data_IF_675442158282
#
_entry.id   IF_675442158282
#
_cell.length_a   1.000
_cell.length_b   1.000
_cell.length_c   1.000
_cell.angle_alpha   90.00
_cell.angle_beta   90.00
_cell.angle_gamma   90.00
#
_symmetry.space_group_name_H-M   'P 1'
#
loop_
_entity.id
_entity.type
_entity.pdbx_description
1 polymer ?
#
# COMPACT_ATOMS: atom_id res chain seq x y z
N UNK A 1 -0.58 22.44 -27.83
CA UNK A 1 -2.06 22.17 -26.76
C UNK A 1 -2.11 21.44 -25.83
N UNK A 2 -1.91 20.49 -26.20
CA UNK A 2 -1.20 19.59 -24.90
C UNK A 2 0.20 19.74 -23.73
N UNK A 3 1.21 20.29 -24.88
CA UNK A 3 2.33 21.14 -24.33
C UNK A 3 2.19 22.17 -23.98
N UNK A 4 1.20 22.85 -24.11
CA UNK A 4 0.91 24.33 -23.52
C UNK A 4 0.41 24.10 -22.14
N UNK A 5 -0.80 22.56 -21.95
CA UNK A 5 -0.95 22.31 -20.41
C UNK A 5 -0.23 21.83 -19.68
N UNK A 6 0.79 21.39 -20.05
CA UNK A 6 1.86 20.67 -19.40
C UNK A 6 2.76 21.55 -18.99
N UNK A 7 2.87 23.10 -19.93
CA UNK A 7 3.84 23.84 -19.35
C UNK A 7 2.61 25.17 -17.62
N UNK A 8 1.48 24.80 -18.34
CA UNK A 8 0.35 25.72 -17.34
C UNK A 8 0.64 24.77 -16.40
N UNK A 9 0.56 23.05 -16.01
CA UNK A 9 0.63 22.83 -15.22
C UNK A 9 1.87 22.95 -13.90
N UNK A 10 2.57 22.70 -14.97
CA UNK A 10 4.37 23.18 -14.48
C UNK A 10 4.27 24.43 -13.86
N UNK A 11 3.42 25.68 -14.27
CA UNK A 11 3.49 27.05 -14.05
C UNK A 11 2.70 26.99 -12.42
N UNK A 12 1.86 26.04 -12.18
CA UNK A 12 1.13 25.95 -10.89
C UNK A 12 1.96 25.29 -9.75
N UNK A 13 2.54 24.46 -10.16
CA UNK A 13 3.75 23.57 -9.50
C UNK A 13 5.12 24.47 -8.79
N UNK A 14 5.25 25.60 -9.50
CA UNK A 14 6.89 26.79 -9.09
C UNK A 14 6.63 27.24 -8.07
N UNK A 15 5.63 27.70 -7.82
CA UNK A 15 5.53 28.77 -6.55
C UNK A 15 5.51 27.69 -5.18
N UNK A 16 6.47 26.67 -4.95
CA UNK A 16 6.70 25.78 -3.69
C UNK A 16 8.24 25.17 -3.83
N UNK A 17 9.55 25.57 -4.06
CA UNK A 17 10.48 25.56 -4.92
C UNK A 17 11.20 24.91 -3.61
N UNK A 18 11.58 23.34 -3.12
CA UNK A 18 13.14 23.47 -2.44
C UNK A 18 13.19 22.14 -3.26
N UNK A 19 12.71 20.89 -3.92
CA UNK A 19 13.76 20.09 -5.16
C UNK A 19 13.66 20.75 -6.44
N UNK A 20 14.84 20.89 -7.40
CA UNK A 20 14.52 20.99 -8.57
C UNK A 20 13.54 20.61 -9.49
N UNK A 21 12.97 20.84 -10.24
CA UNK A 21 12.34 19.82 -11.15
C UNK A 21 13.14 18.93 -11.29
N UNK A 22 13.97 18.84 -12.16
CA UNK A 22 15.57 18.14 -12.62
C UNK A 22 15.23 16.85 -11.74
N UNK A 23 15.11 16.92 -10.55
CA UNK A 23 15.37 15.90 -9.40
C UNK A 23 14.18 15.31 -9.25
N UNK A 24 13.41 16.00 -9.12
CA UNK A 24 11.65 14.85 -9.12
C UNK A 24 11.81 14.21 -10.50
N UNK A 25 12.02 14.37 -11.61
CA UNK A 25 11.63 14.15 -13.15
C UNK A 25 12.77 12.91 -12.74
N UNK A 26 14.40 13.16 -12.54
CA UNK A 26 15.53 12.14 -12.08
C UNK A 26 15.05 10.77 -11.18
N UNK A 27 14.16 11.13 -10.34
CA UNK A 27 13.62 10.27 -9.31
C UNK A 27 12.36 9.51 -9.53
N UNK A 28 11.32 10.19 -10.11
CA UNK A 28 10.33 9.19 -10.99
C UNK A 28 10.57 8.53 -11.82
N UNK A 29 11.99 8.73 -13.02
CA UNK A 29 12.21 7.92 -13.95
C UNK A 29 12.61 6.61 -12.86
N UNK A 30 13.98 6.70 -11.91
CA UNK A 30 14.42 5.51 -11.32
C UNK A 30 13.11 5.27 -11.15
N UNK A 31 12.15 5.06 -9.85
CA UNK A 31 11.63 4.55 -9.20
C UNK A 31 10.68 3.53 -10.05
N UNK A 32 10.34 4.29 -11.49
CA UNK A 32 9.27 3.45 -12.54
C UNK A 32 10.18 2.45 -13.22
N UNK A 33 10.94 2.70 -13.37
CA UNK A 33 11.79 1.77 -14.67
C UNK A 33 12.95 1.23 -13.66
N UNK A 34 13.51 1.16 -12.05
CA UNK A 34 14.03 0.11 -11.99
C UNK A 34 13.68 -0.53 -10.50
N UNK A 35 13.09 0.30 -9.75
CA UNK A 35 13.00 0.00 -8.05
C UNK A 35 11.35 -0.88 -9.02
N UNK A 36 10.69 -0.36 -9.43
CA UNK A 36 9.34 -0.63 -9.39
C UNK A 36 8.83 -2.32 -10.15
N UNK A 37 9.95 -2.25 -11.24
CA UNK A 37 9.37 -4.18 -11.56
C UNK A 37 10.17 -4.97 -10.91
N UNK A 38 11.32 -4.46 -10.05
CA UNK A 38 12.10 -5.66 -9.29
C UNK A 38 11.08 -5.81 -8.04
N UNK A 39 10.43 -4.72 -7.56
CA UNK A 39 9.39 -4.86 -6.37
C UNK A 39 8.25 -5.92 -6.89
N UNK A 40 7.38 -5.36 -7.80
CA UNK A 40 6.60 -6.42 -8.55
C UNK A 40 6.77 -7.81 -8.99
N UNK A 41 8.16 -8.08 -9.27
CA UNK A 41 8.52 -9.50 -9.56
C UNK A 41 8.29 -10.34 -8.26
N UNK A 42 9.26 -9.59 -7.12
CA UNK A 42 8.71 -10.08 -6.00
C UNK A 42 7.50 -10.63 -5.38
N UNK A 43 6.60 -8.88 -5.60
CA UNK A 43 5.40 -9.19 -5.52
C UNK A 43 4.51 -10.25 -5.91
N UNK A 44 4.45 -10.47 -7.25
CA UNK A 44 4.23 -11.49 -8.24
C UNK A 44 4.40 -12.86 -7.47
N UNK A 45 5.80 -13.19 -7.38
CA UNK A 45 6.64 -14.43 -7.48
C UNK A 45 5.66 -14.92 -6.05
N UNK A 46 6.04 -14.68 -4.74
CA UNK A 46 5.54 -14.25 -3.40
C UNK A 46 4.34 -14.65 -3.30
N UNK A 47 2.94 -13.94 -3.99
CA UNK A 47 1.82 -14.17 -4.28
C UNK A 47 1.39 -15.50 -4.98
N UNK A 48 1.89 -15.79 -6.00
CA UNK A 48 1.71 -17.16 -6.42
C UNK A 48 1.81 -18.38 -5.02
N UNK A 49 3.04 -18.31 -4.55
CA UNK A 49 3.31 -19.38 -3.83
C UNK A 49 2.65 -19.14 -2.59
N UNK A 50 1.81 -17.79 -2.43
CA UNK A 50 1.09 -17.50 -1.33
C UNK A 50 -0.31 -18.29 -1.91
N UNK A 51 -0.96 -17.75 -3.25
CA UNK A 51 -1.89 -18.36 -3.62
C UNK A 51 -2.06 -19.96 -3.65
N UNK A 52 -0.70 -20.63 -4.19
CA UNK A 52 -0.38 -22.60 -4.10
C UNK A 52 -0.82 -22.83 -2.85
N UNK A 53 -0.20 -22.56 -1.87
CA UNK A 53 0.08 -22.68 -0.43
C UNK A 53 -1.88 -22.54 0.17
N UNK A 54 -2.26 -21.42 0.11
CA UNK A 54 -3.68 -21.07 0.82
C UNK A 54 -4.78 -22.03 -0.37
N UNK A 55 -4.54 -22.67 -1.75
CA UNK A 55 -4.98 -23.44 -2.06
C UNK A 55 -5.48 -24.27 -1.56
N UNK A 56 -3.57 -25.25 -1.26
CA UNK A 56 -3.30 -26.46 -1.24
C UNK A 56 -4.82 -26.48 0.48
N UNK A 57 -4.41 -25.42 1.27
CA UNK A 57 -4.65 -25.39 2.66
C UNK A 57 -6.33 -26.00 2.87
N UNK A 58 -7.48 -25.94 1.78
CA UNK A 58 -8.42 -25.69 1.52
C UNK A 58 -9.28 -24.49 2.20
N UNK A 59 -10.65 -23.83 1.11
CA UNK A 59 -11.24 -23.42 1.90
C UNK A 59 -11.97 -23.36 2.99
N UNK A 60 -11.90 -24.25 3.83
CA UNK A 60 -12.97 -24.87 5.18
C UNK A 60 -12.81 -23.41 6.26
N UNK A 61 -11.58 -22.61 6.32
CA UNK A 61 -11.70 -21.50 7.04
C UNK A 61 -11.73 -20.15 6.55
N UNK A 62 -12.78 -19.24 7.20
CA UNK A 62 -12.87 -18.02 6.40
C UNK A 62 -11.64 -16.96 6.26
N UNK A 63 -10.72 -17.19 7.07
CA UNK A 63 -9.23 -17.24 7.06
C UNK A 63 -8.51 -17.05 6.04
N UNK A 64 -8.45 -18.61 6.09
CA UNK A 64 -7.47 -19.15 4.69
C UNK A 64 -8.25 -18.42 3.47
N UNK A 65 -9.74 -18.05 3.15
CA UNK A 65 -10.38 -17.76 1.83
C UNK A 65 -10.29 -16.23 1.91
N UNK A 66 -9.77 -15.30 3.26
CA UNK A 66 -9.48 -14.11 2.64
C UNK A 66 -7.85 -13.72 2.32
N UNK A 67 -7.27 -14.65 3.26
CA UNK A 67 -5.75 -14.53 2.41
C UNK A 67 -5.28 -14.84 1.26
N UNK A 68 -6.33 -15.65 0.74
CA UNK A 68 -6.03 -16.08 -1.16
C UNK A 68 -6.75 -15.10 -1.47
N UNK A 69 -7.60 -14.43 -1.26
CA UNK A 69 -8.41 -13.27 -2.20
C UNK A 69 -7.36 -11.95 -2.14
N UNK A 70 -6.41 -11.87 -0.87
CA UNK A 70 -5.61 -10.70 -0.63
C UNK A 70 -4.63 -11.42 -1.80
N UNK A 71 -4.01 -12.54 -1.72
CA UNK A 71 -2.61 -12.96 -2.34
C UNK A 71 -3.26 -13.00 -4.39
N UNK A 72 -4.22 -12.81 -4.46
CA UNK A 72 -5.13 -12.71 -5.75
C UNK A 72 -4.59 -11.39 -6.34
N UNK A 73 -5.27 -10.55 -5.24
CA UNK A 73 -5.31 -9.25 -5.83
C UNK A 73 -3.84 -8.29 -5.44
N UNK A 74 -2.76 -8.96 -4.91
CA UNK A 74 -1.48 -8.52 -5.03
C UNK A 74 -0.91 -9.09 -6.01
N UNK A 75 -1.10 -10.17 -6.33
CA UNK A 75 -0.60 -10.78 -7.44
C UNK A 75 -0.69 -10.34 -8.93
N UNK A 76 -2.31 -9.52 -8.75
CA UNK A 76 -3.12 -9.05 -10.01
C UNK A 76 -1.96 -7.82 -9.82
N UNK A 77 -1.84 -7.13 -8.71
CA UNK A 77 -1.45 -5.60 -8.77
C UNK A 77 0.08 -5.58 -9.12
N UNK A 78 0.81 -6.84 -8.88
CA UNK A 78 2.44 -6.99 -9.47
C UNK A 78 2.40 -7.47 -10.73
N UNK A 79 1.18 -8.36 -11.01
CA UNK A 79 1.55 -8.78 -12.43
C UNK A 79 1.37 -7.07 -13.70
N UNK A 80 0.39 -6.16 -13.30
CA UNK A 80 0.50 -4.70 -13.33
C UNK A 80 1.44 -3.79 -13.52
N UNK A 81 1.85 -4.17 -12.24
CA UNK A 81 3.26 -3.21 -12.28
C UNK A 81 4.28 -3.53 -13.31
N UNK A 82 4.56 -5.06 -13.44
CA UNK A 82 5.44 -5.05 -14.40
C UNK A 82 4.95 -4.65 -15.76
N UNK A 83 4.27 -4.77 -16.41
CA UNK A 83 3.35 -4.26 -17.31
C UNK A 83 3.87 -2.40 -17.52
N UNK A 84 3.41 -1.86 -16.99
CA UNK A 84 3.92 -0.42 -16.39
C UNK A 84 4.77 -0.33 -16.26
N UNK A 85 5.67 -0.98 -15.76
CA UNK A 85 7.60 -0.63 -16.18
C UNK A 85 8.17 -0.64 -16.90
N UNK A 86 7.74 -2.03 -18.09
CA UNK A 86 7.70 -2.05 -19.21
C UNK A 86 7.21 -0.96 -20.25
N UNK A 87 5.79 -0.07 -20.26
CA UNK A 87 5.21 0.58 -20.93
C UNK A 87 6.10 1.85 -20.68
N UNK A 88 6.38 2.43 -19.22
CA UNK A 88 7.68 3.23 -18.71
C UNK A 88 8.86 3.49 -19.38
N UNK A 89 9.34 2.23 -19.46
CA UNK A 89 10.62 1.89 -20.77
C UNK A 89 10.81 2.46 -22.08
N UNK A 90 9.34 1.90 -22.22
CA UNK A 90 9.08 2.62 -23.76
C UNK A 90 8.62 3.52 -24.28
N UNK A 91 8.01 4.45 -23.21
CA UNK A 91 8.01 6.03 -22.81
C UNK A 91 9.28 6.73 -22.77
N UNK A 92 10.04 5.96 -21.84
CA UNK A 92 11.07 6.95 -21.16
C UNK A 92 12.63 6.97 -22.47
N UNK A 93 13.02 5.69 -22.78
CA UNK A 93 13.99 5.14 -23.08
C UNK A 93 13.64 4.55 -24.62
N UNK A 94 12.41 4.42 -25.18
CA UNK A 94 11.78 4.03 -26.39
C UNK A 94 12.06 4.96 -27.59
N UNK A 95 12.62 4.56 -28.91
CA UNK A 95 12.60 5.37 -29.92
C UNK A 95 11.33 6.21 -30.16
N UNK A 96 11.73 7.22 -31.01
CA UNK A 96 10.12 8.06 -30.88
C UNK A 96 9.11 7.59 -31.16
N UNK A 97 9.10 6.47 -32.53
CA UNK A 97 7.34 5.91 -32.94
C UNK A 97 7.05 5.04 -31.04
N UNK A 98 8.11 4.42 -30.97
CA UNK A 98 7.72 3.61 -29.75
C UNK A 98 6.89 4.27 -28.23
N UNK A 99 7.82 5.36 -28.83
CA UNK A 99 7.31 6.59 -27.23
C UNK A 99 6.29 7.04 -26.97
N UNK A 100 5.70 7.47 -28.36
CA UNK A 100 3.85 7.67 -28.69
C UNK A 100 3.21 6.28 -28.50
N UNK A 101 3.03 6.04 -28.25
CA UNK A 101 2.25 3.93 -28.49
C UNK A 101 2.61 3.94 -26.67
N UNK A 102 3.84 4.16 -26.04
CA UNK A 102 4.72 3.71 -24.98
C UNK A 102 3.44 4.73 -24.42
N UNK A 103 3.06 6.37 -24.35
CA UNK A 103 2.45 6.71 -23.43
C UNK A 103 0.81 6.60 -23.18
N UNK A 104 0.41 5.86 -24.32
CA UNK A 104 -1.15 5.54 -24.36
C UNK A 104 -1.10 4.09 -23.66
N UNK A 105 -0.27 3.59 -23.55
CA UNK A 105 -0.45 1.77 -22.97
C UNK A 105 0.04 2.27 -21.69
N UNK A 106 1.30 3.10 -21.53
CA UNK A 106 1.70 3.62 -19.75
C UNK A 106 0.49 4.12 -18.93
N UNK A 107 -0.41 5.01 -19.63
CA UNK A 107 -1.38 5.76 -18.71
C UNK A 107 -2.78 4.83 -18.58
N UNK A 108 -3.07 3.92 -19.61
CA UNK A 108 -4.06 2.76 -19.51
C UNK A 108 -3.28 1.75 -18.45
N UNK A 109 -2.32 1.24 -18.42
CA UNK A 109 -1.70 0.50 -17.14
C UNK A 109 -1.70 1.30 -16.11
N UNK A 110 -1.02 2.51 -16.16
CA UNK A 110 -1.06 3.40 -14.80
C UNK A 110 -2.71 2.96 -14.03
N UNK A 111 -3.86 3.60 -15.10
CA UNK A 111 -5.43 3.21 -14.42
C UNK A 111 -5.37 2.01 -13.88
N UNK A 112 -5.64 1.11 -14.16
CA UNK A 112 -5.78 -0.33 -14.49
C UNK A 112 -4.69 -0.72 -12.95
N UNK A 113 -3.17 -0.12 -12.57
CA UNK A 113 -2.70 -0.32 -10.97
C UNK A 113 -3.13 0.42 -10.10
N UNK A 114 -3.95 1.60 -10.19
CA UNK A 114 -4.44 2.35 -9.23
C UNK A 114 -5.25 2.32 -8.82
N UNK A 115 -6.64 1.19 -9.95
CA UNK A 115 -8.03 0.18 -8.99
C UNK A 115 -7.31 -0.90 -8.04
N UNK A 116 -6.41 -1.79 -8.89
CA UNK A 116 -5.95 -2.81 -8.14
C UNK A 116 -5.81 -2.66 -6.89
N UNK A 117 -4.45 -1.46 -6.83
CA UNK A 117 -3.71 -0.80 -5.29
C UNK A 117 -5.03 -0.58 -4.58
N UNK A 118 -5.95 0.13 -4.84
CA UNK A 118 -7.13 0.79 -4.42
C UNK A 118 -7.82 -0.63 -3.79
N UNK A 119 -8.11 -1.47 -4.57
CA UNK A 119 -9.24 -2.46 -4.13
C UNK A 119 -8.51 -3.53 -3.17
N UNK A 120 -7.15 -4.02 -3.98
CA UNK A 120 -6.17 -4.84 -2.47
C UNK A 120 -6.31 -3.79 -1.49
N UNK A 121 -5.55 -2.15 -1.39
CA UNK A 121 -5.82 -1.52 0.19
C UNK A 121 -6.75 -1.88 1.16
N UNK A 122 -8.31 -1.46 0.62
CA UNK A 122 -9.92 -1.84 1.22
C UNK A 122 -9.62 -2.56 1.62
N UNK A 123 -9.42 -4.34 0.75
CA UNK A 123 -9.48 -5.61 1.21
C UNK A 123 -8.53 -5.68 2.44
N UNK A 124 -7.69 -5.17 2.22
CA UNK A 124 -6.32 -5.23 3.68
C UNK A 124 -7.11 -4.99 5.28
N UNK A 125 -7.75 -3.32 4.35
CA UNK A 125 -8.39 -3.13 6.03
C UNK A 125 -9.80 -4.07 6.76
N UNK A 126 -10.56 -4.44 5.66
CA UNK A 126 -11.63 -5.33 5.66
C UNK A 126 -10.83 -6.33 6.46
N UNK A 127 -9.64 -7.51 6.20
CA UNK A 127 -9.14 -8.16 6.68
C UNK A 127 -8.49 -7.85 7.81
N UNK A 128 -8.01 -6.70 8.06
CA UNK A 128 -7.04 -6.39 9.75
C UNK A 128 -8.17 -6.27 10.78
N UNK A 129 -9.42 -5.81 10.09
CA UNK A 129 -10.85 -5.26 11.21
C UNK A 129 -11.55 -7.10 11.19
N UNK A 130 -11.58 -7.61 10.45
CA UNK A 130 -12.16 -9.18 10.49
C UNK A 130 -11.34 -9.67 11.60
N UNK A 131 -9.93 -9.58 11.32
CA UNK A 131 -8.81 -10.30 12.66
C UNK A 131 -9.12 -9.37 13.79
N UNK A 132 -8.81 -8.22 13.76
CA UNK A 132 -9.16 -7.48 15.47
C UNK A 132 -10.17 -7.58 15.89
N UNK A 133 -11.41 -8.19 15.27
CA UNK A 133 -12.31 -8.44 16.02
C UNK A 133 -12.56 -9.55 16.32
N UNK A 134 -12.32 -10.69 15.49
CA UNK A 134 -11.89 -12.38 16.02
C UNK A 134 -10.92 -12.78 17.34
N UNK A 135 -10.38 -11.81 17.69
CA UNK A 135 -9.75 -11.98 18.59
C UNK A 135 -9.86 -11.23 19.92
N UNK A 136 -10.71 -10.26 19.94
CA UNK A 136 -11.26 -9.04 20.73
C UNK A 136 -13.00 -9.87 21.25
N UNK A 137 -13.57 -10.51 20.66
CA UNK A 137 -14.43 -10.60 20.53
C UNK A 137 -15.21 -11.97 19.99
N UNK A 138 -14.56 -13.32 20.92
CA UNK A 138 -14.48 -14.44 19.76
C UNK A 138 -16.10 -14.66 19.83
N UNK A 139 -16.80 -14.52 20.81
CA UNK A 139 -17.97 -15.22 20.87
C UNK A 139 -19.26 -14.43 19.83
N UNK A 140 -18.69 -13.05 19.52
CA UNK A 140 -19.77 -12.07 18.24
C UNK A 140 -19.30 -12.59 17.05
N UNK A 141 -18.13 -12.21 16.95
CA UNK A 141 -17.67 -13.03 15.43
C UNK A 141 -17.73 -14.19 15.10
N UNK A 142 -18.42 -15.04 15.62
CA UNK A 142 -18.66 -16.49 14.48
C UNK A 142 -20.52 -16.04 14.19
N UNK A 143 -21.54 -15.14 14.65
CA UNK A 143 -22.70 -14.85 14.24
C UNK A 143 -22.66 -13.83 13.37
N UNK A 144 -21.60 -12.63 13.33
CA UNK A 144 -22.06 -11.87 12.40
C UNK A 144 -20.65 -12.13 11.10
N UNK A 145 -19.64 -12.61 11.33
CA UNK A 145 -18.36 -12.79 10.32
C UNK A 145 -18.26 -13.95 9.87
N UNK A 146 -19.49 -14.47 8.79
CA UNK A 146 -19.74 -15.52 8.01
C UNK A 146 -18.73 -15.19 6.73
N UNK A 147 -18.01 -15.99 6.52
CA UNK A 147 -17.42 -16.00 5.60
C UNK A 147 -17.58 -16.00 4.03
N UNK A 148 -19.04 -15.97 3.42
CA UNK A 148 -19.90 -14.97 2.88
C UNK A 148 -20.61 -13.91 2.78
N UNK A 149 -20.28 -13.12 4.09
CA UNK A 149 -20.80 -12.08 4.05
C UNK A 149 -18.91 -11.38 3.85
N UNK A 150 -18.34 -11.74 4.08
CA UNK A 150 -16.55 -10.93 4.16
C UNK A 150 -16.25 -10.77 2.47
N UNK A 151 -16.80 -11.53 1.82
CA UNK A 151 -16.43 -11.74 0.84
C UNK A 151 -17.71 -10.90 -0.25
N UNK A 152 -18.77 -10.84 0.20
CA UNK A 152 -19.73 -9.88 -0.92
C UNK A 152 -18.85 -8.53 0.04
N UNK A 153 -18.70 -8.29 1.27
CA UNK A 153 -18.29 -7.10 1.17
C UNK A 153 -16.72 -6.46 0.66
N UNK A 154 -16.00 -7.25 0.09
CA UNK A 154 -14.87 -7.02 -0.34
C UNK A 154 -15.01 -7.06 -1.99
N UNK A 155 -16.00 -7.87 -3.02
CA UNK A 155 -16.95 -7.93 -4.02
C UNK A 155 -17.33 -6.35 -3.99
N UNK A 156 -18.60 -5.71 -3.30
CA UNK A 156 -19.60 -4.68 -3.02
C UNK A 156 -18.05 -3.35 -2.95
N UNK A 157 -17.14 -3.78 -2.03
CA UNK A 157 -16.09 -2.17 -2.29
C UNK A 157 -15.23 -2.45 -3.50
N UNK A 158 -14.96 -3.36 -4.26
CA UNK A 158 -14.35 -3.86 -5.36
C UNK A 158 -15.24 -3.27 -6.27
N UNK A 159 -16.49 -3.53 -6.58
CA UNK A 159 -17.62 -3.04 -7.39
C UNK A 159 -17.44 -1.41 -7.35
N UNK A 160 -17.85 -0.92 -6.50
CA UNK A 160 -17.60 0.72 -5.81
C UNK A 160 -16.26 1.25 -6.49
N UNK A 161 -15.31 0.61 -6.11
CA UNK A 161 -13.96 1.22 -6.74
C UNK A 161 -13.55 1.36 -8.60
N UNK A 162 -15.06 0.44 -8.98
CA UNK A 162 -14.58 0.04 -10.42
C UNK A 162 -15.19 1.23 -10.72
N UNK A 163 -16.34 1.64 -10.31
CA UNK A 163 -17.70 2.84 -10.35
C UNK A 163 -16.97 3.93 -10.79
N UNK A 164 -16.03 4.10 -8.87
CA UNK A 164 -15.20 5.30 -9.06
C UNK A 164 -14.38 5.50 -10.10
N UNK A 165 -13.91 4.40 -10.57
CA UNK A 165 -12.66 4.77 -11.18
C UNK A 165 -13.03 4.54 -12.97
N UNK A 166 -14.58 4.22 -13.16
CA UNK A 166 -15.21 4.42 -14.65
C UNK A 166 -15.49 5.80 -15.31
N UNK A 167 -15.72 6.63 -13.67
CA UNK A 167 -16.23 7.81 -14.15
C UNK A 167 -14.53 8.81 -14.08
N UNK A 168 -13.61 8.05 -13.55
CA UNK A 168 -12.14 9.11 -13.62
C UNK A 168 -12.08 8.73 -15.96
N UNK A 169 -12.68 7.42 -15.67
CA UNK A 169 -12.10 7.01 -17.43
C UNK A 169 -12.32 7.76 -18.24
N UNK A 170 -13.51 9.12 -17.65
CA UNK A 170 -14.89 9.46 -18.60
C UNK A 170 -13.79 10.69 -19.16
N UNK A 171 -12.50 11.18 -18.46
CA UNK A 171 -11.81 11.92 -18.53
C UNK A 171 -11.12 11.55 -20.19
N UNK A 172 -10.81 10.17 -20.34
CA UNK A 172 -9.81 10.25 -21.52
C UNK A 172 -10.49 9.56 -22.58
N UNK A 173 -10.12 10.28 -23.72
CA UNK A 173 -10.88 10.01 -24.98
C UNK A 173 -9.49 9.56 -25.63
N UNK A 174 -9.48 8.41 -25.99
CA UNK A 174 -8.88 7.62 -27.72
C UNK A 174 -9.59 8.43 -28.74
N UNK A 175 -8.45 9.29 -29.44
CA UNK A 175 -8.36 9.75 -30.80
C UNK A 175 -7.58 8.87 -31.58
N UNK A 176 -8.32 8.55 -33.08
CA UNK A 176 -7.09 8.81 -34.03
C UNK A 176 -6.52 9.41 -34.48
N UNK A 177 -5.49 9.92 -34.73
CA UNK A 177 -4.70 11.09 -35.12
C UNK A 177 -3.89 10.80 -36.37
N UNK A 178 -4.09 11.32 -37.15
CA UNK A 178 -2.79 10.35 -38.48
C UNK A 178 -1.48 11.12 -38.20
N UNK A 179 -0.43 10.92 -38.21
CA UNK A 179 0.71 11.62 -37.62
C UNK A 179 1.60 11.51 -39.23
N UNK A 180 1.54 13.06 -39.77
CA UNK A 180 1.90 13.80 -40.59
C UNK A 180 2.85 13.49 -41.55
N UNK A 181 4.37 13.67 -40.52
CA UNK A 181 5.41 12.99 -41.03
C UNK A 181 5.72 11.27 -41.32
N UNK A 182 4.85 10.40 -40.83
CA UNK A 182 4.97 9.22 -41.17
C UNK A 182 3.53 8.38 -42.12
N UNK A 183 2.40 9.50 -42.07
CA UNK A 183 1.39 8.76 -42.66
C UNK A 183 0.58 7.46 -41.68
N UNK A 184 1.14 7.57 -40.76
CA UNK A 184 0.49 6.07 -40.03
C UNK A 184 -0.58 6.43 -38.94
N UNK A 185 -1.74 5.99 -38.99
CA UNK A 185 -2.64 6.16 -37.99
C UNK A 185 -2.28 5.86 -37.33
N UNK A 186 -2.23 6.30 -35.09
CA UNK A 186 -2.05 6.43 -34.01
C UNK A 186 -3.64 6.77 -33.22
N UNK A 187 -3.16 6.03 -32.38
CA UNK A 187 -4.23 6.13 -31.05
C UNK A 187 -3.69 6.82 -29.83
N UNK A 188 -4.36 7.95 -29.96
CA UNK A 188 -4.02 8.94 -28.59
C UNK A 188 -4.48 8.87 -27.99
N UNK A 189 -4.39 9.03 -26.35
CA UNK A 189 -4.76 9.63 -25.81
C UNK A 189 -5.10 10.73 -25.14
N UNK A 190 -6.03 11.14 -25.57
CA UNK A 190 -6.24 12.84 -25.25
C UNK A 190 -7.65 12.93 -23.70
N UNK A 191 -6.96 14.31 -23.24
CA UNK A 191 -7.69 14.98 -22.32
C UNK A 191 -9.24 15.64 -22.54
N UNK A 192 -10.17 15.32 -21.66
CA UNK A 192 -11.48 16.22 -21.68
C UNK A 192 -11.07 17.73 -21.49
N UNK A 193 -11.57 18.51 -21.35
CA UNK A 193 -11.42 20.06 -20.88
C UNK A 193 -11.78 20.01 -19.55
N UNK A 194 -12.63 19.01 -18.71
CA UNK A 194 -13.16 18.95 -17.13
C UNK A 194 -11.92 17.71 -16.78
N UNK A 195 -10.98 17.61 -17.75
CA UNK A 195 -9.52 16.37 -16.98
C UNK A 195 -9.48 17.35 -15.61
N UNK A 196 -8.59 18.82 -15.28
CA UNK A 196 -8.19 19.16 -14.07
C UNK A 196 -9.31 18.82 -13.06
N UNK A 197 -10.41 19.71 -13.08
CA UNK A 197 -10.99 19.11 -11.98
C UNK A 197 -11.39 17.63 -11.66
N UNK A 198 -11.74 16.62 -12.67
CA UNK A 198 -11.96 15.46 -12.43
C UNK A 198 -11.50 14.85 -11.51
N UNK A 199 -9.72 14.87 -12.21
CA UNK A 199 -9.01 14.32 -11.70
C UNK A 199 -7.92 14.85 -10.20
N UNK A 200 -8.47 16.07 -9.88
CA UNK A 200 -8.41 16.52 -8.24
C UNK A 200 -9.40 15.55 -7.76
N UNK A 201 -10.49 15.59 -7.70
CA UNK A 201 -11.39 14.91 -7.04
C UNK A 201 -10.96 13.40 -7.03
N UNK A 202 -10.59 12.62 -7.81
CA UNK A 202 -10.09 11.39 -7.87
C UNK A 202 -8.98 11.35 -7.25
N UNK A 203 -7.97 12.13 -7.04
CA UNK A 203 -7.20 12.06 -6.69
C UNK A 203 -7.32 12.29 -5.15
N UNK A 204 -8.03 13.55 -4.14
CA UNK A 204 -8.35 13.90 -3.54
C UNK A 204 -9.20 12.34 -2.67
N UNK A 205 -9.90 11.68 -3.25
CA UNK A 205 -10.66 10.55 -3.34
C UNK A 205 -9.41 9.20 -2.80
N UNK A 206 -8.77 9.03 -3.41
CA UNK A 206 -7.57 7.85 -3.50
C UNK A 206 -6.69 8.62 -2.27
N UNK A 207 -6.17 9.75 -1.84
CA UNK A 207 -5.47 9.93 -0.77
C UNK A 207 -6.08 9.89 0.54
N UNK A 208 -7.34 10.24 0.70
CA UNK A 208 -8.46 10.09 1.73
C UNK A 208 -8.36 8.57 2.13
N UNK A 209 -8.80 7.83 0.94
CA UNK A 209 -9.13 6.12 1.28
C UNK A 209 -7.31 5.84 1.83
N UNK A 210 -6.59 6.21 0.98
CA UNK A 210 -5.24 5.34 1.19
C UNK A 210 -4.93 5.81 2.78
N UNK A 211 -4.81 7.31 3.48
CA UNK A 211 -4.62 7.70 4.60
C UNK A 211 -5.38 7.03 5.65
N UNK A 212 -6.65 7.16 5.83
CA UNK A 212 -7.52 6.61 6.26
C UNK A 212 -7.23 4.92 6.36
N UNK A 213 -7.30 4.19 5.39
CA UNK A 213 -6.65 2.54 5.40
C UNK A 213 -5.56 2.26 5.92
N UNK A 214 -4.29 3.30 6.17
CA UNK A 214 -3.30 3.11 7.01
C UNK A 214 -3.35 3.39 8.60
N UNK A 215 -4.29 4.40 8.69
CA UNK A 215 -4.45 4.39 10.19
C UNK A 215 -5.26 3.15 10.48
N UNK A 216 -6.48 2.78 9.82
CA UNK A 216 -7.10 2.00 10.49
C UNK A 216 -6.61 0.59 10.74
N UNK A 217 -5.64 0.42 9.74
CA UNK A 217 -4.65 -1.13 9.66
C UNK A 217 -3.65 -0.83 11.07
N UNK A 218 -3.62 0.12 10.95
CA UNK A 218 -2.30 0.27 12.33
C UNK A 218 -3.15 0.41 13.70
N UNK A 219 -3.86 0.68 13.94
CA UNK A 219 -5.44 0.77 14.91
C UNK A 219 -5.80 -0.88 15.09
N UNK A 220 -5.97 -1.68 14.28
CA UNK A 220 -5.89 -2.71 14.08
C UNK A 220 -5.09 -3.77 14.69
N UNK A 221 -3.90 -3.55 14.32
CA UNK A 221 -2.07 -3.72 14.05
C UNK A 221 -2.07 -4.05 15.94
N UNK A 222 -2.15 -3.01 16.45
CA UNK A 222 -1.89 -2.26 17.71
C UNK A 222 -3.02 -3.55 18.79
N UNK A 223 -4.51 -3.25 18.75
CA UNK A 223 -5.53 -4.20 19.11
C UNK A 223 -4.82 -5.16 19.18
N UNK A 224 -4.72 -6.35 17.57
CA UNK A 224 -4.65 -7.25 17.84
C UNK A 224 -3.23 -7.86 18.44
N UNK A 225 -2.25 -7.00 18.89
CA UNK A 225 -0.70 -7.71 19.34
C UNK A 225 -1.48 -7.46 21.09
N UNK A 226 -1.93 -6.40 21.51
CA UNK A 226 -2.62 -6.42 22.85
C UNK A 226 -3.10 -7.62 22.91
N UNK A 227 -4.32 -7.75 22.77
CA UNK A 227 -5.08 -8.99 22.87
C UNK A 227 -4.50 -10.20 23.20
N UNK A 228 -3.76 -10.69 21.90
CA UNK A 228 -2.51 -12.04 21.62
C UNK A 228 -1.69 -11.86 22.94
N UNK A 229 -1.37 -10.67 23.52
CA UNK A 229 -0.25 -10.48 24.72
C UNK A 229 -0.88 -10.62 25.60
N UNK A 230 -1.75 -10.27 26.08
CA UNK A 230 -3.23 -10.61 27.29
C UNK A 230 -3.31 -12.39 26.88
N UNK A 231 -3.80 -12.75 25.85
CA UNK A 231 -4.78 -14.02 26.07
C UNK A 231 -2.78 -14.77 26.31
N UNK A 232 -1.64 -14.84 25.82
CA UNK A 232 -0.58 -15.42 26.07
C UNK A 232 -0.24 -15.40 27.67
N UNK A 233 -0.51 -14.22 27.91
CA UNK A 233 -0.16 -13.78 29.78
C UNK A 233 -0.94 -14.70 30.36
N UNK A 234 -2.26 -14.82 30.03
CA UNK A 234 -3.73 -15.72 30.80
C UNK A 234 -2.85 -17.28 31.18
N UNK A 235 -2.51 -17.65 29.65
CA UNK A 235 -2.32 -19.35 29.83
C UNK A 235 -1.24 -19.38 30.57
N UNK A 236 0.09 -18.34 30.00
CA UNK A 236 1.34 -18.35 31.53
C UNK A 236 0.99 -18.20 32.60
N UNK A 237 -0.04 -17.74 33.02
CA UNK A 237 -0.41 -17.70 34.67
C UNK A 237 -1.12 -19.18 35.10
N UNK A 238 -1.91 -19.55 33.93
CA UNK A 238 -2.87 -20.56 34.49
C UNK A 238 -2.15 -22.01 34.61
N UNK A 239 -0.83 -21.95 33.73
CA UNK A 239 -0.03 -23.22 33.87
C UNK A 239 1.36 -23.46 34.36
N UNK A 240 1.24 -22.01 35.79
CA UNK A 240 2.29 -21.95 36.67
C UNK A 240 1.84 -23.12 37.66
N UNK A 241 3.42 -24.32 38.22
CA UNK A 241 2.81 -24.97 38.86
C UNK A 241 2.16 -24.26 40.00
N UNK A 242 1.48 -24.92 40.64
CA UNK A 242 0.73 -25.08 41.95
C UNK A 242 2.51 -25.17 42.89
N UNK A 243 2.87 -24.46 43.27
CA UNK A 243 4.05 -24.60 44.83
C UNK A 243 3.00 -25.26 45.48
N UNK A 244 3.18 -26.21 45.97
CA UNK A 244 2.80 -27.52 47.29
C UNK A 244 3.98 -27.25 47.86
N UNK A 245 4.08 -26.69 49.17
CA UNK A 245 4.62 -26.28 49.64
C UNK A 245 5.27 -27.73 50.48
N UNK A 246 6.64 -28.07 50.16
CA UNK A 246 7.66 -28.73 50.79
C UNK A 246 9.27 -28.78 50.00
N UNK A 247 9.95 -27.93 50.84
CA UNK A 247 11.09 -28.18 51.53
C UNK A 247 12.39 -28.59 50.61
N UNK A 248 13.65 -27.79 50.71
CA UNK A 248 14.26 -27.68 49.30
C UNK A 248 15.42 -28.52 48.98
N UNK A 249 16.03 -28.68 47.73
CA UNK A 249 17.22 -29.01 47.63
C UNK A 249 17.05 -30.08 45.95
N UNK A 250 17.53 -28.81 44.47
CA UNK A 250 18.61 -29.39 44.34
C UNK A 250 18.89 -28.99 42.91
N UNK A 251 19.59 -28.25 42.38
CA UNK A 251 19.56 -27.05 40.99
C UNK A 251 19.37 -28.21 39.87
N UNK A 252 18.86 -27.81 38.49
CA UNK A 252 18.53 -27.54 37.24
C UNK A 252 18.50 -26.61 36.80
N UNK A 253 19.03 -26.02 35.31
CA UNK A 253 19.13 -24.45 35.17
C UNK A 253 17.79 -24.57 33.46
N UNK A 254 16.82 -24.41 34.10
CA UNK A 254 15.56 -24.03 33.20
C UNK A 254 15.40 -22.54 32.56
N UNK A 255 16.82 -22.16 31.57
CA UNK A 255 17.17 -20.80 30.66
C UNK A 255 16.63 -21.23 29.13
N UNK A 256 16.46 -21.66 28.57
CA UNK A 256 16.75 -22.02 27.04
C UNK A 256 15.52 -21.46 26.67
N UNK A 257 13.78 -21.71 26.94
CA UNK A 257 12.83 -21.36 26.60
C UNK A 257 12.39 -19.71 26.42
N UNK A 258 12.62 -19.15 27.62
CA UNK A 258 12.11 -17.70 28.06
C UNK A 258 12.63 -16.60 27.08
N UNK A 259 13.84 -16.48 27.00
CA UNK A 259 15.11 -15.73 26.10
C UNK A 259 14.45 -15.99 24.70
N UNK A 260 13.72 -17.07 24.17
CA UNK A 260 13.72 -16.93 22.76
C UNK A 260 12.35 -16.54 22.45
N UNK A 261 11.58 -16.24 23.43
CA UNK A 261 10.35 -15.45 23.34
C UNK A 261 10.31 -13.97 23.53
N UNK A 262 11.32 -13.32 24.03
CA UNK A 262 11.71 -11.67 24.29
C UNK A 262 12.22 -11.95 23.35
N UNK A 263 12.96 -12.31 22.78
CA UNK A 263 14.18 -11.78 21.55
C UNK A 263 12.96 -11.75 20.13
N UNK A 264 11.86 -12.31 20.03
CA UNK A 264 10.62 -12.65 18.98
C UNK A 264 10.31 -10.86 19.56
N UNK A 265 9.67 -10.80 20.41
CA UNK A 265 8.80 -9.71 20.98
C UNK A 265 9.21 -8.27 20.41
N UNK A 266 11.07 -8.38 21.17
CA UNK A 266 11.63 -7.12 20.87
C UNK A 266 11.46 -6.99 19.13
N UNK A 267 12.07 -8.06 18.47
CA UNK A 267 12.31 -7.46 16.67
C UNK A 267 10.83 -7.54 15.82
N UNK A 268 9.88 -7.40 16.68
CA UNK A 268 8.27 -7.40 16.20
C UNK A 268 8.17 -5.68 16.64
N UNK A 269 8.39 -5.24 18.21
CA UNK A 269 8.27 -3.66 18.06
C UNK A 269 9.32 -3.33 18.23
N UNK A 270 10.47 -3.35 17.17
CA UNK A 270 11.69 -2.38 16.92
C UNK A 270 11.46 -2.54 15.49
N UNK A 271 10.91 -3.48 14.63
CA UNK A 271 10.16 -3.36 13.13
C UNK A 271 8.92 -2.16 12.73
N UNK A 272 7.99 -2.34 14.12
CA UNK A 272 6.84 -1.19 13.96
C UNK A 272 7.48 0.05 14.22
N UNK A 273 8.06 0.11 14.82
CA UNK A 273 9.31 1.69 15.60
C UNK A 273 9.92 2.04 14.39
N UNK A 274 10.97 1.08 13.60
CA UNK A 274 11.70 1.41 12.39
C UNK A 274 10.82 2.07 11.15
N UNK A 275 9.64 1.40 10.76
CA UNK A 275 8.48 1.64 10.21
C UNK A 275 7.86 2.77 10.57
N UNK A 276 8.24 3.60 11.66
CA UNK A 276 7.51 4.77 12.16
C UNK A 276 8.05 6.02 12.27
N UNK A 277 9.45 5.79 11.70
CA UNK A 277 10.68 6.89 11.93
C UNK A 277 10.80 6.93 10.12
N UNK A 278 10.51 7.44 9.42
CA UNK A 278 11.28 7.75 8.01
C UNK A 278 12.91 8.70 8.28
N UNK A 279 13.96 7.83 8.54
CA UNK A 279 14.93 8.73 9.73
C UNK A 279 15.79 9.91 8.86
N UNK A 280 14.91 11.08 7.95
CA UNK A 280 15.65 11.25 7.41
C UNK A 280 14.31 12.81 7.47
N UNK A 281 12.97 13.15 7.63
CA UNK A 281 12.47 14.36 7.75
C UNK A 281 11.71 14.95 9.28
N UNK A 282 12.28 13.95 10.42
CA UNK A 282 12.35 14.29 11.58
C UNK A 282 13.59 15.42 11.91
N UNK A 283 14.72 14.98 11.49
CA UNK A 283 16.03 15.70 11.84
C UNK A 283 15.82 17.15 11.02
N UNK A 284 15.69 17.63 10.31
CA UNK A 284 15.08 18.43 9.33
C UNK A 284 14.18 19.38 9.62
N UNK A 285 13.33 18.66 10.19
CA UNK A 285 12.07 19.61 10.87
C UNK A 285 12.85 20.36 11.95
N UNK A 286 13.31 19.27 13.05
CA UNK A 286 13.63 19.96 14.15
C UNK A 286 14.79 20.90 14.22
N UNK A 287 15.99 20.51 13.05
CA UNK A 287 17.31 21.50 12.93
C UNK A 287 16.36 22.74 12.65
N UNK A 288 15.34 22.82 11.46
CA UNK A 288 14.80 24.07 11.09
C UNK A 288 14.16 24.99 12.46
N UNK A 289 13.40 24.66 13.00
CA UNK A 289 12.51 24.96 14.22
C UNK A 289 13.53 25.22 15.26
N UNK A 290 14.86 24.84 15.77
CA UNK A 290 15.58 25.37 16.39
C UNK A 290 16.49 26.37 15.76
N UNK A 291 16.31 26.37 14.87
CA UNK A 291 16.85 27.49 14.50
C UNK A 291 16.09 29.25 14.46
N UNK A 292 14.71 28.58 14.30
CA UNK A 292 14.05 30.31 14.08
C UNK A 292 13.59 30.31 15.45
N UNK A 293 13.67 30.04 16.51
CA UNK A 293 13.60 30.20 17.99
C UNK A 293 14.51 30.89 18.82
N UNK A 294 15.63 30.78 17.85
CA UNK A 294 16.93 31.60 19.46
C UNK A 294 16.99 32.72 18.59
N UNK A 295 16.67 33.63 17.59
CA UNK A 295 16.55 34.72 17.52
C UNK A 295 15.79 35.80 17.92
N UNK A 296 15.05 35.50 19.34
CA UNK A 296 14.28 36.35 19.98
C UNK A 296 14.25 36.82 21.46
N UNK A 297 15.43 37.18 21.62
CA UNK A 297 15.71 37.56 23.39
C UNK A 297 16.97 38.17 23.41
N UNK A 298 16.93 39.45 23.19
CA UNK A 298 18.12 40.38 23.96
C UNK A 298 17.40 41.74 23.22
N UNK A 299 17.04 42.42 23.98
CA UNK A 299 16.67 43.27 24.17
C UNK A 299 17.14 43.97 25.82
N UNK A 300 18.42 44.80 25.93
CA UNK A 300 17.34 45.86 26.23
C UNK A 300 18.08 47.31 24.88
#
# INVERSE_FOLDING_TARGET
MVQVLEEAVNSSYTKMDITSQATLWMTSVVFRVYILPVVSAFGLGSNIINILVFSRMGLKDGATASFLMLSVLDGATGFSGIFYSIFAIMRYLGPNRLRRTGYTLYSLTLLVLNILTLISTLCTVCIAIVRCCSVTMPFHVKSVFTVRRQLLTIMILAALTIITASYASTCYRLIKMIDPQTNITQLVLTLTPDFITQIQVVDMYRLVVLYSSFIIVNICLVILIMALKRSSNFRNKATAPVETDKEPASNVPESCATTKSKLREKQVVNISYQSFVPSNTTKIVCKNLKSRYAFGSKCP
#
